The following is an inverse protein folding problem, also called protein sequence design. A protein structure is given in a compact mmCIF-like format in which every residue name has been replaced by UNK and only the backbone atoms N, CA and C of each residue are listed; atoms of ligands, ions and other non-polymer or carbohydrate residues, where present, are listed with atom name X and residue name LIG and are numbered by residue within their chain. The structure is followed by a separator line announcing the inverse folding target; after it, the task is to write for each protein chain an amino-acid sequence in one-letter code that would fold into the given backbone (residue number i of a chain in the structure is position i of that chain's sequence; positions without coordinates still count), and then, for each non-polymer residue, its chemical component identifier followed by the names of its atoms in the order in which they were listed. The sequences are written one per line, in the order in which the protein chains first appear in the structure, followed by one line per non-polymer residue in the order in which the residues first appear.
data_IF_262279042410
#
_entry.id   IF_262279042410
#
_cell.length_a   1.000
_cell.length_b   1.000
_cell.length_c   1.000
_cell.angle_alpha   90.00
_cell.angle_beta   90.00
_cell.angle_gamma   90.00
#
_symmetry.space_group_name_H-M   'P 1'
#
loop_
_entity.id
_entity.type
_entity.pdbx_description
1 polymer ?
#
# COMPACT_ATOMS: atom_id res chain seq x y z
N UNK A 1 9.04 4.30 2.50
CA UNK A 1 9.26 5.95 3.92
C UNK A 1 9.83 5.19 4.77
N UNK A 2 10.41 5.70 5.47
CA UNK A 2 11.16 5.51 6.74
C UNK A 2 10.63 7.22 7.54
N UNK A 3 10.55 6.62 8.49
CA UNK A 3 10.43 7.28 9.91
C UNK A 3 11.47 7.16 11.37
N UNK A 4 12.11 8.59 11.29
CA UNK A 4 13.22 8.43 12.67
C UNK A 4 12.95 9.06 13.81
N UNK A 5 13.34 8.80 14.70
CA UNK A 5 13.35 9.16 16.23
C UNK A 5 14.42 9.23 16.67
N UNK A 6 14.63 10.41 17.91
CA UNK A 6 15.97 9.98 18.82
C UNK A 6 15.41 9.50 20.02
N UNK A 7 15.82 8.45 20.43
CA UNK A 7 15.50 7.96 21.90
C UNK A 7 16.87 7.51 22.99
N UNK A 8 16.83 8.18 23.81
CA UNK A 8 18.16 8.39 24.79
C UNK A 8 19.75 9.10 23.92
N UNK A 9 19.15 9.98 22.96
CA UNK A 9 20.30 10.33 22.22
C UNK A 9 20.69 9.63 21.15
N UNK A 10 20.10 8.50 20.67
CA UNK A 10 20.49 7.29 19.69
C UNK A 10 19.43 7.48 18.29
N UNK A 11 19.96 7.91 17.11
CA UNK A 11 18.87 7.65 16.00
C UNK A 11 18.63 6.01 15.96
N UNK A 12 17.30 6.61 16.26
CA UNK A 12 16.36 4.90 15.99
C UNK A 12 15.47 5.02 14.79
N UNK A 13 15.13 3.93 14.12
CA UNK A 13 14.57 3.56 13.49
C UNK A 13 13.39 3.59 13.93
N UNK A 14 11.58 4.15 14.03
CA UNK A 14 10.65 4.40 14.36
C UNK A 14 9.20 3.92 13.16
N UNK A 15 8.01 4.08 13.38
CA UNK A 15 6.70 4.12 12.82
C UNK A 15 7.10 2.38 11.94
N UNK A 16 6.40 1.91 10.70
CA UNK A 16 6.50 0.84 10.10
C UNK A 16 7.34 0.83 9.22
N UNK A 17 8.06 -0.20 9.04
CA UNK A 17 8.82 -0.59 8.04
C UNK A 17 8.71 -1.79 6.76
N UNK A 18 8.90 -1.03 5.68
CA UNK A 18 8.89 -1.80 4.37
C UNK A 18 7.53 -2.76 3.96
N UNK A 19 6.04 -2.10 4.95
CA UNK A 19 5.20 -2.54 4.91
C UNK A 19 4.38 -2.29 3.55
N UNK A 20 3.04 -2.50 3.13
CA UNK A 20 3.01 -2.41 1.54
C UNK A 20 2.10 -1.04 1.62
N UNK A 21 2.21 -0.57 3.22
CA UNK A 21 1.83 1.32 3.69
C UNK A 21 2.57 1.84 3.27
N UNK A 22 3.98 1.79 3.98
CA UNK A 22 4.84 2.58 4.00
C UNK A 22 5.83 2.38 2.69
N UNK A 23 5.69 1.68 1.93
CA UNK A 23 6.40 1.08 0.61
C UNK A 23 5.73 0.85 -0.69
N UNK A 24 5.74 1.06 -1.61
CA UNK A 24 5.38 0.29 -3.20
C UNK A 24 6.21 -0.63 -3.33
N UNK A 25 5.32 -1.94 -3.36
CA UNK A 25 5.42 -3.00 -3.56
C UNK A 25 5.15 -3.88 -4.70
N UNK A 26 5.98 -3.92 -5.99
CA UNK A 26 5.14 -4.67 -6.77
C UNK A 26 5.63 -6.44 -7.27
N UNK A 27 5.08 -7.08 -8.09
CA UNK A 27 5.77 -8.60 -8.59
C UNK A 27 6.33 -8.34 -9.32
N UNK A 28 7.44 -8.72 -8.97
CA UNK A 28 9.18 -8.79 -10.02
C UNK A 28 8.49 -9.19 -11.38
N UNK A 29 7.24 -10.05 -11.46
CA UNK A 29 7.04 -11.13 -13.15
C UNK A 29 6.36 -10.25 -13.71
N UNK A 30 5.79 -8.64 -13.17
CA UNK A 30 4.84 -8.21 -13.92
C UNK A 30 5.53 -6.65 -14.13
N UNK A 31 6.67 -6.42 -13.62
CA UNK A 31 6.98 -4.76 -13.57
C UNK A 31 7.58 -4.79 -14.99
N UNK A 32 7.41 -3.75 -15.81
CA UNK A 32 8.67 -3.26 -16.86
C UNK A 32 9.00 -2.19 -16.88
N UNK A 33 9.90 -1.46 -17.63
CA UNK A 33 10.55 -0.10 -17.62
C UNK A 33 9.27 0.59 -18.44
N UNK A 34 8.94 1.88 -17.88
CA UNK A 34 7.59 2.76 -18.13
C UNK A 34 6.48 2.29 -17.56
N UNK A 35 6.55 1.22 -17.01
CA UNK A 35 4.59 0.96 -16.55
C UNK A 35 5.45 0.71 -14.96
N UNK A 36 3.76 1.59 -13.98
CA UNK A 36 3.77 0.98 -12.85
C UNK A 36 2.86 -0.67 -12.95
N UNK A 37 3.41 -1.27 -12.17
CA UNK A 37 2.24 -2.70 -12.24
C UNK A 37 1.32 -2.58 -10.99
N UNK A 38 0.29 -3.34 -11.11
CA UNK A 38 -0.40 -3.43 -10.34
C UNK A 38 -0.11 -3.88 -8.74
N UNK A 39 0.30 -3.24 -7.65
CA UNK A 39 1.17 -3.34 -6.97
C UNK A 39 0.22 -4.11 -5.56
N UNK A 40 1.40 -4.56 -4.11
CA UNK A 40 0.23 -5.05 -2.89
C UNK A 40 0.04 -3.76 -2.12
N UNK A 41 -0.02 -2.71 -2.67
CA UNK A 41 -0.41 -1.49 -1.88
C UNK A 41 -1.85 -1.29 -1.77
N UNK A 42 -1.58 0.37 -1.19
CA UNK A 42 -2.85 0.65 -1.16
C UNK A 42 -3.74 1.56 -3.12
N UNK A 43 -2.92 1.08 -3.38
CA UNK A 43 -3.11 1.58 -4.85
C UNK A 43 -4.20 1.31 -5.92
N UNK A 44 -4.66 -0.10 -5.20
CA UNK A 44 -6.18 -1.13 -5.73
C UNK A 44 -7.32 0.05 -5.07
N UNK A 45 -7.13 0.49 -4.19
CA UNK A 45 -8.06 1.57 -3.39
C UNK A 45 -8.26 2.79 -4.15
N UNK A 46 -7.38 3.48 -4.39
CA UNK A 46 -6.65 4.53 -5.16
C UNK A 46 -7.48 4.66 -6.41
N UNK A 47 -7.24 3.47 -7.26
CA UNK A 47 -8.03 3.27 -8.52
C UNK A 47 -9.23 3.50 -8.21
N UNK A 48 -9.55 2.86 -7.81
CA UNK A 48 -11.03 2.71 -7.32
C UNK A 48 -11.49 3.94 -7.17
N UNK A 49 -11.53 4.63 -6.19
CA UNK A 49 -11.19 5.93 -5.79
C UNK A 49 -11.90 7.14 -6.95
N UNK A 50 -10.23 6.62 -8.07
CA UNK A 50 -10.41 7.64 -8.99
C UNK A 50 -11.54 6.98 -10.09
N UNK A 51 -11.44 5.73 -10.21
CA UNK A 51 -12.36 5.97 -11.23
C UNK A 51 -13.92 6.14 -10.65
N UNK A 52 -14.43 5.97 -9.19
CA UNK A 52 -15.92 6.60 -8.62
C UNK A 52 -15.70 8.12 -8.56
N UNK A 53 -14.94 8.98 -9.17
CA UNK A 53 -14.62 10.48 -9.40
C UNK A 53 -14.75 10.81 -8.21
N UNK A 54 -14.20 10.74 -7.34
CA UNK A 54 -13.78 11.37 -6.03
C UNK A 54 -13.07 12.57 -5.78
N UNK A 55 -13.75 13.83 -5.75
CA UNK A 55 -13.27 14.85 -5.62
C UNK A 55 -11.61 15.00 -4.76
N UNK A 56 -11.32 14.23 -3.49
CA UNK A 56 -10.38 14.15 -2.69
C UNK A 56 -11.27 14.76 -1.56
N UNK A 57 -12.53 14.82 -1.06
CA UNK A 57 -12.85 16.19 -0.20
C UNK A 57 -13.63 15.29 0.81
N UNK A 58 -13.51 15.31 2.10
CA UNK A 58 -14.37 14.21 3.36
C UNK A 58 -15.31 14.36 3.45
N UNK A 59 -16.77 13.35 3.30
CA UNK A 59 -16.29 12.14 3.20
C UNK A 59 -16.31 11.72 2.43
N UNK A 60 -15.10 10.74 1.91
CA UNK A 60 -15.11 9.78 0.85
C UNK A 60 -15.95 8.80 0.57
N UNK A 61 -16.38 7.85 -0.52
CA UNK A 61 -17.74 7.24 -0.92
C UNK A 61 -17.14 6.00 -0.38
N UNK A 62 -18.60 5.13 0.34
CA UNK A 62 -17.64 3.76 0.72
C UNK A 62 -17.42 3.02 -0.58
N UNK A 63 -16.82 1.99 0.22
CA UNK A 63 -15.48 1.05 -0.59
C UNK A 63 -17.14 -0.11 -0.75
N UNK A 64 -17.08 -0.46 -1.76
CA UNK A 64 -17.96 -1.93 -2.19
C UNK A 64 -17.02 -2.75 -1.43
N UNK A 65 -18.24 -4.10 -1.09
CA UNK A 65 -16.95 -5.28 -0.78
C UNK A 65 -15.98 -6.04 -1.52
N UNK A 66 -16.07 -5.65 -2.72
CA UNK A 66 -15.47 -6.51 -3.69
C UNK A 66 -13.84 -5.50 -3.87
N UNK A 67 -13.84 -4.25 -3.10
CA UNK A 67 -12.81 -3.58 -3.31
C UNK A 67 -12.03 -3.74 -1.82
N UNK A 68 -13.09 -3.99 -1.13
CA UNK A 68 -12.32 -4.45 0.21
C UNK A 68 -11.41 -6.07 0.65
N UNK A 69 -12.71 -6.76 0.03
CA UNK A 69 -11.87 -7.96 -0.10
C UNK A 69 -10.54 -8.21 -0.88
N UNK A 70 -10.81 -7.67 -2.11
CA UNK A 70 -9.12 -7.56 -3.21
C UNK A 70 -8.31 -6.89 -2.45
N UNK A 71 -8.65 -5.78 -1.68
CA UNK A 71 -7.33 -5.23 -0.87
C UNK A 71 -6.84 -6.27 0.17
N UNK A 72 -7.70 -6.51 0.99
CA UNK A 72 -7.29 -7.54 1.78
C UNK A 72 -6.20 -8.61 1.51
N UNK A 73 -6.90 -9.67 0.32
CA UNK A 73 -6.54 -10.68 -0.44
C UNK A 73 -5.09 -10.03 -1.06
N UNK A 74 -4.71 -8.71 -1.12
CA UNK A 74 -3.56 -8.15 -1.33
C UNK A 74 -2.05 -8.41 -0.47
N UNK A 75 -2.52 -7.92 0.48
CA UNK A 75 -1.87 -8.00 1.76
C UNK A 75 -1.53 -8.86 2.44
N UNK A 76 -2.38 -9.76 2.76
CA UNK A 76 -2.50 -11.36 2.49
C UNK A 76 -1.13 -12.14 1.66
N UNK A 77 -1.80 -11.68 0.66
CA UNK A 77 -0.59 -12.35 -0.29
C UNK A 77 0.43 -11.74 -0.18
N UNK A 78 1.03 -10.77 -0.03
CA UNK A 78 2.03 -9.72 0.55
C UNK A 78 2.57 -10.47 1.12
N UNK A 79 1.74 -10.33 2.85
CA UNK A 79 2.42 -11.32 3.94
C UNK A 79 3.17 -12.32 3.70
N UNK A 80 2.65 -13.47 3.01
CA UNK A 80 2.88 -14.54 2.93
C UNK A 80 4.20 -14.58 2.22
N UNK A 81 4.22 -14.22 1.27
CA UNK A 81 5.63 -14.10 0.17
C UNK A 81 6.54 -13.42 0.83
N UNK A 82 6.51 -12.66 2.15
CA UNK A 82 7.65 -11.96 2.85
C UNK A 82 8.49 -12.31 3.84
N UNK A 83 7.63 -13.25 4.57
CA UNK A 83 7.50 -13.99 6.07
C UNK A 83 7.83 -15.36 5.88
N UNK A 84 7.47 -16.16 4.47
CA UNK A 84 7.79 -17.97 4.81
C UNK A 84 9.14 -18.09 4.12
#
# INVERSE_FOLDING_TARGET
KFEFGHIDGRLCLIDEILTPDSSRVWNKRDWKPGKTPDGFDKQFVRDWLERARWDKRPPAPPLPAEVVEGTISRYRDFLAKVTA
#
